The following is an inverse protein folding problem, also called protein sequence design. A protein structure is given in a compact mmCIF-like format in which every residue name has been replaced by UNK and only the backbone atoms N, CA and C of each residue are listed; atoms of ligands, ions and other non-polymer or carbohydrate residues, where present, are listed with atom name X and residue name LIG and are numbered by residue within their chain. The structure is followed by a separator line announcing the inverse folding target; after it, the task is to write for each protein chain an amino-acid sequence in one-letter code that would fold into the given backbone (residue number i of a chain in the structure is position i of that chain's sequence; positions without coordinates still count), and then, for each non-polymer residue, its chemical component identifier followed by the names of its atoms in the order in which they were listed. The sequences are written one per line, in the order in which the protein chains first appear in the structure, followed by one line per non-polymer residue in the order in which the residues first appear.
data_IF_208448468639
#
_entry.id   IF_208448468639
#
_cell.length_a   1.000
_cell.length_b   1.000
_cell.length_c   1.000
_cell.angle_alpha   90.00
_cell.angle_beta   90.00
_cell.angle_gamma   90.00
#
_symmetry.space_group_name_H-M   'P 1'
#
loop_
_entity.id
_entity.type
_entity.pdbx_description
1 polymer ?
#
# COMPACT_ATOMS: atom_id res chain seq x y z
N UNK A 1 9.62 13.69 -9.87
CA UNK A 1 8.29 13.27 -10.82
C UNK A 1 7.55 13.10 -9.57
N UNK A 2 6.60 14.29 -9.87
CA UNK A 2 5.42 14.99 -8.86
C UNK A 2 4.39 13.69 -8.99
N UNK A 3 4.35 12.86 -7.68
CA UNK A 3 3.06 12.06 -8.45
C UNK A 3 1.18 12.39 -8.41
N UNK A 4 0.64 12.18 -9.72
CA UNK A 4 -0.58 12.80 -9.27
C UNK A 4 -1.86 12.23 -8.99
N UNK A 5 -2.88 12.33 -8.11
CA UNK A 5 -3.38 11.41 -7.57
C UNK A 5 -4.67 11.79 -8.08
N UNK A 6 -6.07 11.36 -8.08
CA UNK A 6 -7.20 11.32 -9.07
C UNK A 6 -8.39 10.64 -8.18
N UNK A 7 -9.26 11.33 -7.78
CA UNK A 7 -10.35 10.88 -7.18
C UNK A 7 -11.05 9.78 -7.95
N UNK A 8 -11.18 8.44 -7.27
CA UNK A 8 -12.08 7.35 -8.34
C UNK A 8 -13.46 7.39 -7.76
N UNK A 9 -14.61 7.90 -8.87
CA UNK A 9 -15.75 8.02 -8.72
C UNK A 9 -16.40 7.05 -8.68
N UNK A 10 -16.23 5.70 -9.65
CA UNK A 10 -17.05 4.47 -10.07
C UNK A 10 -15.86 3.49 -10.35
N UNK A 11 -15.95 2.20 -10.09
CA UNK A 11 -15.46 0.59 -11.03
C UNK A 11 -16.34 0.18 -11.63
N UNK A 12 -16.32 0.13 -12.79
CA UNK A 12 -16.63 -1.08 -13.83
C UNK A 12 -15.79 -1.95 -14.25
N UNK A 13 -16.28 -3.44 -14.47
CA UNK A 13 -16.14 -4.02 -16.00
C UNK A 13 -16.53 -4.48 -16.88
N UNK A 14 -15.53 -3.57 -18.05
CA UNK A 14 -15.77 -3.45 -19.78
C UNK A 14 -15.41 -4.61 -20.36
N UNK A 15 -15.70 -5.51 -20.94
CA UNK A 15 -15.37 -6.38 -21.92
C UNK A 15 -14.30 -7.28 -20.91
N UNK A 16 -14.18 -7.49 -19.78
CA UNK A 16 -13.65 -8.17 -18.80
C UNK A 16 -12.13 -7.40 -18.18
N UNK A 17 -12.10 -6.20 -18.60
CA UNK A 17 -11.49 -5.10 -18.00
C UNK A 17 -11.79 -4.50 -16.91
N UNK A 18 -11.18 -4.43 -16.12
CA UNK A 18 -11.33 -3.33 -14.76
C UNK A 18 -11.23 -2.16 -15.06
N UNK A 19 -12.23 -1.09 -14.92
CA UNK A 19 -11.57 0.10 -15.36
C UNK A 19 -12.43 1.16 -14.39
N UNK A 20 -11.43 2.09 -13.97
CA UNK A 20 -11.67 3.33 -12.73
C UNK A 20 -12.18 4.20 -13.88
N UNK A 21 -13.38 5.02 -13.53
CA UNK A 21 -13.80 6.25 -13.52
C UNK A 21 -13.07 7.14 -13.13
N UNK A 22 -12.58 8.04 -13.28
CA UNK A 22 -11.46 9.24 -12.33
C UNK A 22 -11.98 10.63 -12.43
N UNK A 23 -12.04 11.59 -12.00
CA UNK A 23 -11.88 13.36 -12.12
C UNK A 23 -10.54 13.93 -11.61
N UNK A 24 -10.38 14.10 -12.92
CA UNK A 24 -9.31 15.69 -12.87
C UNK A 24 -10.66 16.48 -12.63
N UNK A 25 -9.76 17.58 -11.21
CA UNK A 25 -10.12 18.64 -10.47
C UNK A 25 -11.01 19.86 -11.89
N UNK A 26 -9.87 20.06 -12.73
CA UNK A 26 -10.39 20.94 -13.95
C UNK A 26 -11.15 20.40 -15.19
N UNK A 27 -10.55 19.55 -15.40
CA UNK A 27 -10.87 18.69 -17.13
C UNK A 27 -11.97 17.58 -16.99
N UNK A 28 -12.30 17.25 -16.15
CA UNK A 28 -13.77 16.63 -16.12
C UNK A 28 -13.40 15.18 -15.66
N UNK A 29 -14.16 13.94 -16.44
CA UNK A 29 -13.87 12.91 -15.63
C UNK A 29 -13.08 11.95 -17.21
N UNK A 30 -12.17 10.83 -17.00
CA UNK A 30 -11.72 9.79 -17.51
C UNK A 30 -11.80 8.50 -17.38
N UNK A 31 -12.08 7.44 -18.12
CA UNK A 31 -12.19 6.37 -17.67
C UNK A 31 -10.60 5.80 -18.51
N UNK A 32 -10.29 4.82 -17.28
CA UNK A 32 -9.04 4.40 -17.13
C UNK A 32 -8.91 3.10 -16.52
N UNK A 33 -7.91 1.43 -17.48
CA UNK A 33 -7.93 0.60 -17.00
C UNK A 33 -7.09 0.73 -15.81
N UNK A 34 -7.76 -0.71 -15.11
CA UNK A 34 -7.22 -0.39 -13.27
C UNK A 34 -5.66 -0.40 -13.53
N UNK A 35 -4.83 -1.65 -14.06
CA UNK A 35 -3.84 -1.93 -14.38
C UNK A 35 -2.56 -1.40 -15.38
N UNK A 36 -3.52 0.39 -15.04
CA UNK A 36 -2.52 1.03 -15.54
C UNK A 36 -2.48 2.25 -14.35
N UNK A 37 -2.92 1.99 -13.38
CA UNK A 37 -2.75 2.92 -12.17
C UNK A 37 -2.57 2.40 -10.75
N UNK A 38 -1.72 2.71 -10.25
CA UNK A 38 -1.58 2.36 -8.60
C UNK A 38 -2.42 2.53 -7.97
N UNK A 39 -3.93 2.01 -8.46
CA UNK A 39 -4.88 1.70 -7.64
C UNK A 39 -5.13 0.41 -7.29
N UNK A 40 -5.30 0.21 -5.96
CA UNK A 40 -5.70 -0.86 -4.78
C UNK A 40 -6.52 -1.28 -4.17
N UNK A 41 -7.84 -1.76 -4.44
CA UNK A 41 -9.04 -1.91 -3.39
C UNK A 41 -8.13 -1.76 -2.07
N UNK A 42 -8.43 -0.95 -1.06
CA UNK A 42 -8.26 -1.15 0.77
C UNK A 42 -8.75 -1.86 1.34
N UNK A 43 -9.22 -3.07 0.37
CA UNK A 43 -9.84 -4.38 1.26
C UNK A 43 -9.08 -5.12 0.64
N UNK A 44 -8.22 -4.88 -0.26
CA UNK A 44 -7.08 -6.54 -0.30
C UNK A 44 -5.43 -5.72 0.73
N UNK A 45 -5.87 -4.82 1.24
CA UNK A 45 -4.69 -4.22 2.47
C UNK A 45 -5.78 -4.22 3.12
N UNK A 46 -6.28 -5.66 3.43
CA UNK A 46 -7.08 -5.87 5.23
C UNK A 46 -5.66 -6.76 5.73
N UNK A 47 -4.50 -6.42 6.12
CA UNK A 47 -4.02 -6.28 7.18
C UNK A 47 -3.96 -4.87 7.24
N UNK A 48 -5.31 -4.50 8.53
CA UNK A 48 -4.85 -2.39 8.61
C UNK A 48 -3.15 -2.20 8.78
N UNK A 49 -2.78 -1.34 7.95
CA UNK A 49 -1.62 -0.99 7.44
C UNK A 49 -0.73 -1.02 8.88
N UNK A 50 0.03 -1.67 9.50
CA UNK A 50 0.46 -1.41 10.78
C UNK A 50 1.32 -0.44 10.62
N UNK A 51 0.86 0.71 11.20
CA UNK A 51 2.11 1.56 11.29
C UNK A 51 2.85 1.21 12.43
N UNK A 52 4.44 0.68 12.32
CA UNK A 52 4.85 0.14 13.31
C UNK A 52 5.58 1.82 12.97
N UNK A 53 5.32 2.02 14.57
CA UNK A 53 6.12 3.04 15.23
C UNK A 53 7.69 2.75 15.01
N UNK A 54 8.82 3.63 14.87
CA UNK A 54 9.95 3.29 14.27
C UNK A 54 10.84 2.71 15.33
N UNK A 55 10.31 3.94 16.53
CA UNK A 55 10.95 3.28 17.77
C UNK A 55 11.21 1.96 18.18
N UNK A 56 9.79 1.57 18.38
CA UNK A 56 9.20 0.04 18.48
C UNK A 56 10.08 -0.92 17.61
N UNK A 57 10.02 -1.00 16.28
CA UNK A 57 10.93 -1.33 15.29
C UNK A 57 12.66 -1.66 15.56
N UNK A 58 12.60 -0.54 16.19
CA UNK A 58 14.50 -0.27 16.60
C UNK A 58 14.79 -0.99 17.37
N UNK A 59 13.70 -1.06 18.67
CA UNK A 59 14.02 -2.09 20.41
C UNK A 59 13.54 -3.18 19.89
N UNK A 60 12.54 -3.65 18.71
CA UNK A 60 12.62 -5.36 18.33
C UNK A 60 13.87 -5.62 17.70
N UNK A 61 14.32 -4.51 16.63
CA UNK A 61 15.88 -5.29 16.20
C UNK A 61 17.06 -5.33 17.30
N UNK A 62 17.32 -4.76 18.44
CA UNK A 62 18.04 -4.54 19.44
C UNK A 62 18.06 -5.69 20.27
N UNK A 63 16.35 -6.17 20.23
CA UNK A 63 16.45 -7.43 21.61
C UNK A 63 16.67 -8.84 20.54
N UNK A 64 16.05 -8.46 19.37
CA UNK A 64 16.56 -10.03 18.30
C UNK A 64 17.44 -10.15 18.23
N UNK A 65 19.06 -9.26 18.19
CA UNK A 65 20.47 -9.43 18.10
C UNK A 65 20.89 -9.62 19.40
N UNK A 66 20.65 -9.23 20.49
CA UNK A 66 20.71 -9.60 22.38
C UNK A 66 20.58 -10.95 22.30
N UNK A 67 19.12 -11.41 21.80
CA UNK A 67 18.63 -12.61 21.99
C UNK A 67 19.72 -13.46 21.30
N UNK A 68 20.16 -13.28 20.04
CA UNK A 68 20.68 -14.12 18.86
C UNK A 68 22.05 -14.51 20.07
N UNK A 69 22.66 -13.22 20.31
CA UNK A 69 23.83 -13.16 20.92
C UNK A 69 23.88 -14.41 22.00
N UNK A 70 23.05 -14.06 22.86
CA UNK A 70 22.67 -14.95 23.97
C UNK A 70 22.69 -16.39 24.15
N UNK A 71 21.99 -16.90 23.20
CA UNK A 71 22.10 -18.36 22.20
C UNK A 71 23.35 -18.81 21.76
N UNK A 72 24.61 -17.71 21.93
CA UNK A 72 25.47 -18.42 21.71
C UNK A 72 26.40 -18.49 22.97
N UNK A 73 26.14 -18.74 24.17
CA UNK A 73 26.68 -18.74 25.22
C UNK A 73 25.95 -19.89 26.01
N UNK A 74 26.12 -21.24 25.26
CA UNK A 74 25.87 -22.33 25.92
C UNK A 74 27.12 -23.50 25.26
N UNK A 75 28.14 -23.48 25.76
CA UNK A 75 29.45 -23.89 24.97
C UNK A 75 30.61 -23.73 26.02
#
# INVERSE_FOLDING_TARGET
MTQQRFDVLKRRRVSGVETLIIRHPERGTLAVAQEWTDWEPLSELASPGVILEFDSLLTLATLVRQLTESDGVDE
#
